data_IF_070388953662
#
_entry.id   IF_070388953662
#
_cell.length_a   1.000
_cell.length_b   1.000
_cell.length_c   1.000
_cell.angle_alpha   90.00
_cell.angle_beta   90.00
_cell.angle_gamma   90.00
#
_symmetry.space_group_name_H-M   'P 1'
#
loop_
_entity.id
_entity.type
_entity.pdbx_description
1 polymer ?
#
# COMPACT_ATOMS: atom_id res chain seq x y z
N UNK A 1 8.53 18.84 -15.63
CA UNK A 1 7.50 19.36 -15.08
C UNK A 1 7.41 18.90 -13.54
N UNK A 2 7.41 20.12 -12.49
CA UNK A 2 7.87 20.15 -11.29
C UNK A 2 6.39 20.44 -10.20
N UNK A 3 6.13 19.90 -8.93
CA UNK A 3 4.93 20.08 -8.42
C UNK A 3 5.95 21.14 -7.25
N UNK A 4 5.28 22.12 -6.87
CA UNK A 4 5.57 23.12 -6.55
C UNK A 4 4.65 23.79 -5.66
N UNK A 5 4.84 24.80 -4.50
CA UNK A 5 3.70 24.92 -3.13
C UNK A 5 2.87 24.30 -2.65
N UNK A 6 3.78 22.81 -2.30
CA UNK A 6 3.16 21.52 -1.74
C UNK A 6 2.52 21.71 -0.16
N UNK A 7 1.26 22.00 0.05
CA UNK A 7 1.21 22.36 1.42
C UNK A 7 -0.35 21.59 1.87
N UNK A 8 -0.45 21.04 3.05
CA UNK A 8 -1.52 20.54 3.45
C UNK A 8 -1.73 20.67 5.12
N UNK A 9 -2.94 20.60 5.70
CA UNK A 9 -3.03 20.44 6.54
C UNK A 9 -4.34 19.24 7.05
N UNK A 10 -5.24 19.36 8.33
CA UNK A 10 -5.91 18.44 8.55
C UNK A 10 -6.98 17.69 7.63
N UNK A 11 -7.46 18.99 6.78
CA UNK A 11 -8.80 18.80 5.45
C UNK A 11 -8.27 18.68 4.13
N UNK A 12 -7.38 19.49 3.84
CA UNK A 12 -6.65 20.45 2.57
C UNK A 12 -5.38 19.46 2.36
N UNK A 13 -5.24 19.48 0.83
CA UNK A 13 -3.96 19.30 0.53
C UNK A 13 -4.18 20.10 -1.11
N UNK A 14 -2.87 20.98 -1.17
CA UNK A 14 -2.82 21.76 -2.07
C UNK A 14 -1.41 21.70 -2.85
N UNK A 15 -1.61 22.25 -4.14
CA UNK A 15 0.19 22.01 -4.85
C UNK A 15 -0.61 23.00 -6.55
N UNK A 16 0.47 23.32 -7.01
CA UNK A 16 0.55 23.96 -8.22
C UNK A 16 1.54 23.01 -9.02
N UNK A 17 0.47 22.35 -9.81
CA UNK A 17 1.36 21.49 -11.17
C UNK A 17 0.54 22.27 -12.78
N UNK A 18 2.08 22.52 -13.98
CA UNK A 18 1.66 22.99 -15.17
C UNK A 18 0.48 24.32 -15.02
N UNK A 19 0.67 25.27 -13.97
CA UNK A 19 0.07 26.77 -14.12
C UNK A 19 -1.10 26.17 -13.24
N UNK A 20 -1.33 24.90 -12.77
CA UNK A 20 -2.67 25.15 -12.15
C UNK A 20 -2.42 24.78 -11.14
N UNK A 21 -3.17 25.17 -10.09
CA UNK A 21 -3.54 25.37 -8.72
C UNK A 21 -4.26 23.99 -8.40
N UNK A 22 -3.95 23.02 -7.98
CA UNK A 22 -4.72 21.80 -7.45
C UNK A 22 -5.26 21.93 -5.91
N UNK A 23 -6.30 21.72 -5.24
CA UNK A 23 -6.53 21.91 -4.01
C UNK A 23 -8.05 20.91 -3.85
N UNK A 24 -7.28 19.73 -2.91
CA UNK A 24 -8.64 18.68 -2.73
C UNK A 24 -8.38 18.55 -1.21
N UNK A 25 -10.07 18.31 -0.76
CA UNK A 25 -10.58 18.44 0.39
C UNK A 25 -10.34 16.87 0.79
N UNK A 26 -10.16 16.68 2.18
CA UNK A 26 -9.69 15.24 2.76
C UNK A 26 -10.43 15.53 4.06
N UNK A 27 -10.86 14.34 5.33
CA UNK A 27 -11.01 14.49 6.33
C UNK A 27 -10.03 13.31 7.42
N UNK A 28 -9.28 14.42 8.33
CA UNK A 28 -8.20 13.83 9.34
C UNK A 28 -7.35 13.26 8.25
N UNK A 29 -6.63 13.91 7.55
CA UNK A 29 -4.99 14.06 6.69
C UNK A 29 -4.13 13.66 8.07
N UNK A 30 -3.26 12.33 8.11
CA UNK A 30 -2.53 12.43 9.19
C UNK A 30 -1.09 12.58 8.75
N UNK A 31 -0.79 12.40 7.47
CA UNK A 31 -0.02 12.61 6.56
C UNK A 31 -0.06 12.76 4.88
N UNK A 32 0.97 13.32 4.14
CA UNK A 32 1.03 13.81 3.13
C UNK A 32 2.37 13.98 1.91
N UNK A 33 2.95 13.60 1.23
CA UNK A 33 3.90 13.98 0.52
C UNK A 33 3.85 13.59 -1.19
N UNK A 34 4.77 14.42 -1.71
CA UNK A 34 5.02 14.21 -3.03
C UNK A 34 6.42 13.22 -3.39
N UNK A 35 5.67 12.38 -3.69
CA UNK A 35 7.39 11.43 -4.61
C UNK A 35 7.38 11.75 -5.61
N UNK A 36 8.47 12.66 -6.34
CA UNK A 36 8.92 13.25 -7.97
C UNK A 36 9.21 11.88 -8.48
N UNK A 37 9.76 10.79 -7.85
CA UNK A 37 10.43 9.69 -8.28
C UNK A 37 9.45 9.32 -9.20
N UNK A 38 8.40 8.68 -8.29
CA UNK A 38 7.52 7.88 -8.76
C UNK A 38 6.77 8.44 -9.51
N UNK A 39 6.13 9.89 -8.76
CA UNK A 39 5.24 11.15 -10.02
C UNK A 39 3.90 10.62 -9.13
N UNK A 40 3.44 10.67 -8.12
CA UNK A 40 1.82 10.74 -7.12
C UNK A 40 2.12 11.83 -6.11
N UNK A 41 1.39 12.28 -6.15
CA UNK A 41 0.98 12.64 -3.90
C UNK A 41 0.23 11.58 -3.52
N UNK A 42 1.12 11.54 -2.03
CA UNK A 42 0.35 10.09 -1.35
C UNK A 42 -0.39 10.74 -0.33
N UNK A 43 -1.25 10.74 0.16
CA UNK A 43 -1.87 10.63 1.18
C UNK A 43 -2.54 9.52 2.51
N UNK A 44 -2.40 10.09 3.59
CA UNK A 44 -3.01 9.07 4.90
C UNK A 44 -3.87 9.72 5.43
N UNK A 45 -5.10 9.23 5.18
CA UNK A 45 -6.55 9.59 6.86
C UNK A 45 -6.71 8.94 7.41
N UNK A 46 -7.17 9.25 8.38
CA UNK A 46 -7.49 8.38 9.79
C UNK A 46 -7.69 9.45 10.64
N UNK A 47 -8.44 8.33 11.73
CA UNK A 47 -9.10 8.92 13.43
C UNK A 47 -7.09 8.71 14.56
N UNK A 48 -6.88 9.48 15.17
CA UNK A 48 -5.89 9.15 15.90
C UNK A 48 -4.81 8.71 15.55
N UNK A 49 -3.86 9.20 14.44
CA UNK A 49 -2.98 8.67 13.37
C UNK A 49 -3.52 7.43 12.71
N UNK A 50 -4.38 6.94 12.82
CA UNK A 50 -4.72 5.90 12.09
C UNK A 50 -4.63 5.46 10.59
N UNK A 51 -3.66 4.74 10.13
CA UNK A 51 -4.07 4.69 8.25
C UNK A 51 -5.04 4.05 7.68
N UNK A 52 -6.19 4.69 8.05
CA UNK A 52 -7.80 4.12 7.28
C UNK A 52 -7.54 3.82 5.82
N UNK A 53 -7.32 5.19 5.59
CA UNK A 53 -7.38 5.56 4.12
C UNK A 53 -6.09 6.27 3.46
N UNK A 54 -6.26 5.61 2.20
CA UNK A 54 -4.46 5.97 1.78
C UNK A 54 -4.83 6.16 0.35
N UNK A 55 -4.32 7.58 -0.25
CA UNK A 55 -4.95 7.59 -1.68
C UNK A 55 -3.17 8.57 -2.02
N UNK A 56 -3.07 7.67 -3.68
CA UNK A 56 -2.08 7.95 -4.78
C UNK A 56 -3.00 8.65 -5.80
N UNK A 57 -2.37 9.74 -5.70
CA UNK A 57 -3.17 10.71 -6.64
C UNK A 57 -1.87 11.43 -7.77
N UNK A 58 -2.04 10.96 -9.01
CA UNK A 58 -1.49 12.18 -9.79
C UNK A 58 -0.91 13.68 -9.54
N UNK A 59 -0.27 14.31 -10.48
CA UNK A 59 -0.13 15.73 -9.98
C UNK A 59 -0.80 16.69 -10.00
N UNK A 60 -1.73 15.95 -11.19
CA UNK A 60 -3.41 16.60 -12.16
C UNK A 60 -4.77 16.40 -10.75
N UNK A 61 -4.00 15.81 -9.62
CA UNK A 61 -5.05 15.55 -8.81
C UNK A 61 -5.87 13.90 -9.26
N UNK A 62 -5.66 13.70 -10.20
CA UNK A 62 -6.60 12.38 -10.35
C UNK A 62 -6.39 11.23 -9.83
N UNK A 63 -6.69 10.40 -9.33
CA UNK A 63 -6.98 9.09 -8.30
C UNK A 63 -5.90 8.27 -9.36
N UNK A 64 -4.79 7.44 -9.13
CA UNK A 64 -4.15 6.36 -9.06
C UNK A 64 -4.61 5.40 -8.66
N UNK A 65 -4.22 5.49 -7.12
CA UNK A 65 -4.82 4.19 -6.71
C UNK A 65 -5.56 4.76 -4.80
N UNK A 66 -6.26 3.97 -4.52
CA UNK A 66 -6.55 4.71 -3.14
C UNK A 66 -7.52 3.03 -2.40
N UNK A 67 -7.23 2.91 -0.85
CA UNK A 67 -8.04 1.85 -0.40
C UNK A 67 -8.15 2.93 0.96
N UNK A 68 -9.34 2.07 1.78
CA UNK A 68 -10.41 2.61 2.56
C UNK A 68 -10.45 0.95 3.24
N UNK A 69 -9.58 0.77 4.89
CA UNK A 69 -9.70 -0.29 5.39
C UNK A 69 -11.38 0.05 6.38
N UNK A 70 -12.00 0.69 6.23
CA UNK A 70 -13.34 1.10 7.31
C UNK A 70 -13.83 0.16 6.26
N UNK A 71 -14.60 0.61 4.92
CA UNK A 71 -15.30 -0.07 4.08
C UNK A 71 -15.16 -1.43 3.28
N UNK A 72 -13.39 -1.61 3.58
CA UNK A 72 -13.20 -2.48 2.35
C UNK A 72 -12.79 -2.29 1.24
N UNK A 73 -12.91 -1.10 1.15
CA UNK A 73 -12.64 -0.87 -0.69
C UNK A 73 -11.43 -0.67 -1.43
N UNK A 74 -11.05 -1.14 -1.92
CA UNK A 74 -9.37 -0.74 -2.84
C UNK A 74 -10.05 -0.26 -4.38
N UNK A 75 -9.76 0.94 -4.94
CA UNK A 75 -9.53 1.44 -6.23
C UNK A 75 -8.53 1.79 -7.17
N UNK A 76 -8.84 1.62 -8.63
CA UNK A 76 -7.20 2.34 -8.95
C UNK A 76 -7.75 2.39 -10.55
N UNK A 77 -7.21 3.43 -10.89
CA UNK A 77 -7.64 3.84 -12.68
C UNK A 77 -6.69 2.85 -13.29
N UNK A 78 -7.38 2.16 -14.12
CA UNK A 78 -6.67 1.34 -15.55
C UNK A 78 -7.46 1.42 -16.71
N UNK A 79 -6.89 2.15 -17.85
CA UNK A 79 -7.24 2.31 -19.22
C UNK A 79 -8.56 3.06 -18.88
N UNK A 80 -7.80 4.50 -17.84
CA UNK A 80 -9.40 5.66 -18.00
C UNK A 80 -10.51 4.81 -17.66
N UNK A 81 -10.64 3.67 -16.43
CA UNK A 81 -11.27 3.21 -15.86
C UNK A 81 -11.28 3.20 -14.30
N UNK A 82 -12.22 3.43 -13.36
CA UNK A 82 -12.12 2.95 -12.23
C UNK A 82 -12.46 1.81 -11.90
N UNK A 83 -11.20 0.93 -11.68
CA UNK A 83 -11.67 -0.61 -11.14
C UNK A 83 -12.14 -0.80 -9.72
N UNK A 84 -12.80 -1.37 -8.95
CA UNK A 84 -13.06 -1.63 -7.88
C UNK A 84 -13.17 -2.46 -7.07
N UNK A 85 -12.44 -3.06 -6.32
CA UNK A 85 -12.75 -4.60 -5.50
C UNK A 85 -12.97 -4.45 -3.92
N UNK A 86 -13.64 -5.21 -3.55
CA UNK A 86 -14.19 -5.15 -1.90
C UNK A 86 -13.22 -6.54 -1.53
N UNK A 87 -12.62 -5.83 -0.28
CA UNK A 87 -11.65 -6.93 0.47
C UNK A 87 -12.04 -6.43 2.39
N UNK A 88 -12.19 -7.61 2.49
CA UNK A 88 -12.57 -7.40 4.49
C UNK A 88 -10.98 -7.31 4.74
N UNK A 89 -10.92 -6.48 6.43
CA UNK A 89 -10.07 -6.43 7.10
C UNK A 89 -8.75 -6.11 6.28
N UNK A 90 -8.77 -4.83 5.35
CA UNK A 90 -7.46 -5.13 4.80
C UNK A 90 -6.40 -4.25 5.91
N UNK A 91 -5.11 -4.41 5.90
CA UNK A 91 -3.99 -4.53 6.97
C UNK A 91 -3.30 -3.25 6.15
N UNK A 92 -3.33 -3.80 4.55
CA UNK A 92 -2.02 -2.98 3.45
C UNK A 92 -2.74 -3.28 2.09
N UNK A 93 -2.69 -2.28 1.28
CA UNK A 93 -2.71 -2.37 -0.03
C UNK A 93 -1.34 -1.84 -1.08
N UNK A 94 -1.68 -2.48 -2.06
CA UNK A 94 -0.14 -1.99 -2.83
C UNK A 94 -0.46 -2.07 -4.84
N UNK A 95 -0.57 -0.73 -5.17
CA UNK A 95 -0.51 -0.81 -6.46
C UNK A 95 0.72 -1.07 -7.93
N UNK A 96 1.38 -2.53 -7.81
CA UNK A 96 2.46 -2.33 -8.42
C UNK A 96 2.23 -2.23 -9.97
N UNK A 97 2.39 -1.12 -10.71
CA UNK A 97 2.08 -1.17 -12.04
C UNK A 97 3.32 -1.92 -13.05
N UNK A 98 4.47 -1.96 -12.51
CA UNK A 98 5.16 -2.06 -13.54
C UNK A 98 5.09 -3.92 -13.95
N UNK A 99 4.01 -4.58 -12.70
CA UNK A 99 4.35 -5.81 -12.71
C UNK A 99 2.85 -5.98 -13.06
N UNK A 100 2.08 -5.49 -13.15
CA UNK A 100 0.17 -5.62 -13.72
C UNK A 100 -0.62 -6.15 -12.66
N UNK A 101 -0.37 -5.78 -11.35
CA UNK A 101 -0.62 -6.26 -10.58
C UNK A 101 -1.04 -5.41 -9.24
N UNK A 102 -2.04 -5.63 -8.36
CA UNK A 102 -2.59 -5.09 -7.03
C UNK A 102 -2.38 -6.27 -5.83
N UNK A 103 -2.22 -5.74 -4.88
CA UNK A 103 -1.37 -6.50 -3.82
C UNK A 103 -2.48 -6.42 -2.71
N UNK A 104 -2.91 -6.98 -1.94
CA UNK A 104 -3.92 -6.13 -0.69
C UNK A 104 -2.88 -7.65 0.55
N UNK A 105 -3.04 -7.47 1.53
CA UNK A 105 -2.83 -7.85 2.94
C UNK A 105 -3.80 -7.79 3.49
N UNK A 106 -4.61 -8.73 3.78
CA UNK A 106 -6.08 -8.48 4.16
C UNK A 106 -6.08 -10.11 5.94
N UNK A 107 -6.55 -9.55 6.56
CA UNK A 107 -7.09 -10.65 7.74
C UNK A 107 -6.66 -9.98 9.17
N UNK A 108 -6.52 -10.61 10.42
CA UNK A 108 -6.31 -10.07 11.85
C UNK A 108 -5.56 -10.78 12.18
N UNK A 109 -4.19 -10.12 12.89
CA UNK A 109 -3.32 -10.95 13.42
C UNK A 109 -4.23 -12.20 14.30
N UNK A 110 -3.31 -13.30 14.17
CA UNK A 110 -4.04 -15.06 14.43
C UNK A 110 -5.44 -15.50 14.25
N UNK A 111 -5.59 -14.75 12.89
CA UNK A 111 -6.73 -15.51 12.70
C UNK A 111 -6.97 -14.91 10.66
N UNK A 112 -7.17 -15.84 9.53
CA UNK A 112 -7.05 -15.71 8.34
C UNK A 112 -6.31 -14.65 7.42
N UNK A 113 -5.27 -14.65 7.97
CA UNK A 113 -4.17 -13.47 7.69
C UNK A 113 -3.58 -14.07 5.73
N UNK A 114 -4.18 -13.52 4.66
CA UNK A 114 -3.70 -13.38 3.58
C UNK A 114 -3.10 -12.30 2.89
N UNK A 115 -2.65 -12.98 2.17
CA UNK A 115 -1.65 -12.28 0.41
C UNK A 115 -2.82 -12.43 -0.35
N UNK A 116 -3.26 -11.25 -1.15
CA UNK A 116 -4.07 -11.78 -2.26
C UNK A 116 -3.79 -10.37 -3.79
N UNK A 117 -3.14 -11.33 -4.49
CA UNK A 117 -3.26 -10.41 -6.01
C UNK A 117 -4.28 -10.49 -6.98
N UNK A 118 -4.40 -9.32 -7.66
CA UNK A 118 -5.56 -8.94 -8.43
C UNK A 118 -4.87 -8.45 -9.72
N UNK A 119 -5.09 -8.94 -11.06
CA UNK A 119 -4.69 -8.21 -12.11
C UNK A 119 -5.31 -6.81 -11.91
N UNK A 120 -4.95 -5.82 -12.85
CA UNK A 120 -5.47 -4.62 -13.18
C UNK A 120 -6.74 -4.36 -13.57
N UNK A 121 -7.37 -5.12 -14.12
CA UNK A 121 -8.73 -5.07 -14.24
C UNK A 121 -9.71 -6.00 -13.45
N UNK A 122 -8.95 -6.35 -12.01
CA UNK A 122 -9.80 -6.51 -10.70
C UNK A 122 -9.77 -8.46 -10.67
N UNK A 123 -9.28 -9.09 -11.62
CA UNK A 123 -9.31 -10.43 -11.38
C UNK A 123 -8.49 -10.89 -10.27
N UNK A 124 -8.99 -12.12 -9.25
CA UNK A 124 -7.53 -12.51 -8.41
C UNK A 124 -6.97 -13.76 -9.11
N UNK A 125 -5.90 -13.33 -8.55
CA UNK A 125 -4.58 -14.29 -9.22
C UNK A 125 -3.99 -15.24 -8.72
N UNK A 126 -3.94 -15.04 -7.13
CA UNK A 126 -3.68 -15.90 -5.82
C UNK A 126 -4.14 -15.66 -4.76
N UNK A 127 -4.04 -16.29 -3.56
CA UNK A 127 -4.34 -16.19 -2.32
C UNK A 127 -3.48 -17.11 -1.79
N UNK A 128 -2.80 -16.56 -0.76
CA UNK A 128 -1.13 -17.21 0.41
C UNK A 128 -1.44 -16.71 1.31
N UNK A 129 -1.30 -17.58 2.57
CA UNK A 129 -1.15 -17.46 3.88
C UNK A 129 -0.13 -16.68 4.14
N UNK A 130 0.13 -16.15 5.58
CA UNK A 130 1.99 -15.89 5.92
C UNK A 130 2.75 -17.23 5.64
N UNK A 131 4.29 -16.90 5.44
CA UNK A 131 5.36 -18.10 5.69
C UNK A 131 4.80 -18.91 7.60
N UNK A 132 5.33 -20.06 7.00
CA UNK A 132 5.17 -20.41 8.64
C UNK A 132 5.78 -20.17 10.06
N UNK A 133 4.91 -19.46 11.01
CA UNK A 133 5.74 -19.16 11.75
C UNK A 133 5.70 -17.46 11.76
N UNK A 134 5.26 -17.11 11.11
CA UNK A 134 5.13 -15.77 10.59
C UNK A 134 3.50 -15.23 10.57
N UNK A 135 3.70 -13.62 11.07
CA UNK A 135 2.22 -12.69 10.53
C UNK A 135 2.92 -11.29 9.80
N UNK A 136 1.55 -11.17 8.75
CA UNK A 136 1.96 -10.41 7.89
C UNK A 136 1.88 -8.53 8.15
N UNK A 137 2.90 -8.08 7.99
CA UNK A 137 2.88 -6.72 8.85
C UNK A 137 2.28 -5.40 7.55
N UNK A 138 3.17 -5.49 6.65
CA UNK A 138 2.89 -4.05 5.84
C UNK A 138 3.89 -4.71 4.18
N UNK A 139 3.57 -3.92 3.14
CA UNK A 139 4.27 -3.59 1.73
C UNK A 139 5.67 -2.81 2.08
N UNK A 140 6.92 -3.84 1.31
CA UNK A 140 7.91 -2.65 1.63
C UNK A 140 9.00 -3.15 0.27
N UNK A 141 10.13 -3.01 0.22
CA UNK A 141 11.39 -3.03 -0.55
C UNK A 141 12.38 -3.07 -0.32
N UNK A 142 12.84 -4.61 -0.71
CA UNK A 142 14.12 -4.54 -0.61
C UNK A 142 15.08 -5.16 -1.84
N UNK A 143 16.04 -4.25 -2.06
CA UNK A 143 16.92 -4.13 -3.45
C UNK A 143 15.89 -4.11 -4.25
N UNK A 144 15.15 -2.88 -4.55
CA UNK A 144 14.37 -2.55 -6.00
C UNK A 144 13.36 -3.86 -6.07
N UNK A 145 13.24 -5.07 -5.19
CA UNK A 145 12.19 -5.68 -5.42
C UNK A 145 10.88 -5.81 -3.81
N UNK A 146 9.99 -5.65 -4.49
CA UNK A 146 8.82 -6.13 -3.91
C UNK A 146 8.53 -7.28 -2.59
N UNK A 147 8.26 -6.36 -1.59
CA UNK A 147 8.44 -7.47 -0.34
C UNK A 147 7.52 -7.23 0.86
N UNK A 148 6.71 -8.28 1.65
CA UNK A 148 6.36 -7.92 2.70
C UNK A 148 7.04 -7.73 4.43
N UNK A 149 6.73 -7.35 5.21
CA UNK A 149 7.66 -7.35 6.49
C UNK A 149 6.82 -8.36 7.05
N UNK A 150 7.25 -9.45 7.40
CA UNK A 150 6.43 -10.80 8.43
C UNK A 150 7.33 -10.08 9.58
N UNK A 151 6.56 -10.14 10.67
CA UNK A 151 6.74 -10.68 12.34
C UNK A 151 6.70 -11.78 12.79
N UNK A 152 7.70 -12.33 12.93
CA UNK A 152 8.39 -14.26 13.30
C UNK A 152 7.70 -13.74 14.98
N UNK A 153 7.56 -15.31 15.07
CA UNK A 153 7.17 -15.89 16.57
C UNK A 153 8.76 -16.20 17.38
N UNK A 154 8.88 -16.31 18.61
CA UNK A 154 10.29 -16.45 18.91
C UNK A 154 11.12 -17.31 18.28
N UNK A 155 10.60 -18.64 17.64
CA UNK A 155 11.53 -19.75 17.00
C UNK A 155 11.99 -18.51 15.58
N UNK A 156 11.58 -17.70 15.64
CA UNK A 156 12.08 -16.68 14.28
C UNK A 156 12.88 -15.56 14.17
N UNK A 157 13.20 -15.01 15.59
CA UNK A 157 14.50 -14.30 16.05
C UNK A 157 15.54 -14.41 15.54
N UNK A 158 16.43 -13.84 15.27
CA UNK A 158 17.86 -13.92 15.23
C UNK A 158 18.81 -13.72 16.91
N UNK A 159 19.68 -13.70 16.91
CA UNK A 159 20.50 -14.18 17.93
C UNK A 159 20.20 -12.84 18.71
N UNK A 160 20.02 -11.74 18.67
CA UNK A 160 19.65 -10.32 19.13
C UNK A 160 17.90 -10.25 19.50
N UNK A 161 17.20 -10.99 19.08
CA UNK A 161 16.03 -11.21 19.48
C UNK A 161 15.15 -10.56 18.72
N UNK A 162 15.59 -9.98 17.32
CA UNK A 162 14.73 -9.39 15.98
C UNK A 162 14.31 -10.29 15.30
N UNK A 163 12.74 -10.30 15.07
CA UNK A 163 11.63 -11.43 14.02
C UNK A 163 11.46 -10.28 13.18
N UNK A 164 11.31 -9.43 12.66
CA UNK A 164 10.92 -8.91 11.65
C UNK A 164 11.80 -8.82 10.63
N UNK A 165 11.27 -9.94 9.27
CA UNK A 165 11.72 -10.10 8.48
C UNK A 165 11.24 -9.79 7.12
N UNK A 166 12.01 -9.15 6.14
CA UNK A 166 11.62 -9.01 4.56
C UNK A 166 11.12 -10.59 3.81
N UNK A 167 10.33 -10.60 3.12
CA UNK A 167 9.51 -11.41 2.22
C UNK A 167 9.32 -11.23 1.07
N UNK A 168 10.34 -11.40 -0.12
CA UNK A 168 10.31 -10.79 -1.62
C UNK A 168 8.98 -11.68 -2.08
N UNK A 169 8.35 -11.49 -2.92
CA UNK A 169 6.99 -11.93 -3.33
C UNK A 169 7.27 -12.06 -4.71
N UNK A 170 7.17 -13.19 -5.35
CA UNK A 170 6.65 -13.42 -6.72
C UNK A 170 5.55 -12.92 -7.24
N UNK A 171 5.67 -11.98 -7.54
CA UNK A 171 4.76 -11.09 -8.23
C UNK A 171 3.64 -11.87 -9.34
N UNK A 172 3.95 -13.30 -9.72
CA UNK A 172 2.95 -13.97 -10.81
C UNK A 172 2.24 -15.36 -9.87
N UNK A 173 2.87 -15.60 -9.16
CA UNK A 173 2.19 -16.82 -8.31
C UNK A 173 2.61 -16.66 -6.73
N UNK A 174 2.61 -15.41 -6.27
CA UNK A 174 2.30 -14.66 -5.21
C UNK A 174 3.44 -15.62 -4.02
N UNK A 175 4.26 -16.42 -4.36
CA UNK A 175 5.36 -17.21 -3.75
C UNK A 175 5.95 -16.27 -3.01
N UNK A 176 6.38 -16.68 -1.52
CA UNK A 176 7.38 -15.78 -1.14
C UNK A 176 8.68 -16.70 -0.26
N UNK A 177 9.87 -15.61 -0.77
CA UNK A 177 11.45 -15.87 -0.21
C UNK A 177 11.65 -15.46 0.83
N UNK A 178 12.12 -15.74 1.73
CA UNK A 178 12.54 -15.02 3.63
C UNK A 178 14.22 -14.04 2.38
N UNK A 179 14.31 -13.19 3.61
CA UNK A 179 15.05 -12.18 2.61
C UNK A 179 16.00 -11.81 4.31
N UNK A 180 16.30 -10.46 3.89
CA UNK A 180 17.00 -9.65 5.28
C UNK A 180 16.02 -9.23 6.15
N UNK A 181 16.54 -9.29 7.63
CA UNK A 181 16.05 -8.50 8.64
C UNK A 181 15.30 -6.79 7.83
N UNK A 182 13.97 -6.62 8.32
CA UNK A 182 13.49 -5.49 8.11
C UNK A 182 14.10 -4.00 9.16
N UNK A 183 15.05 -3.53 9.03
CA UNK A 183 15.40 -2.73 10.41
C UNK A 183 15.95 -1.43 10.04
#
# INVERSE_FOLDING_TARGET
MEVKDFIWDLDIVSWSYNEKNIKIQFSNINFANVDSVKNYVYIVCGENFSEDQVYYLSFEGKQIFAYDKKSGKISWDYKDRLVEINCKNITSAKLESKDGIVLVISGSQNSNEKLLGFTLDGIQLFEKAPPKGYHFLYFSSVSNRLSIVCEGGKDQADAYGRNNWHFVIDTKIGEMVKSNLAY
#
